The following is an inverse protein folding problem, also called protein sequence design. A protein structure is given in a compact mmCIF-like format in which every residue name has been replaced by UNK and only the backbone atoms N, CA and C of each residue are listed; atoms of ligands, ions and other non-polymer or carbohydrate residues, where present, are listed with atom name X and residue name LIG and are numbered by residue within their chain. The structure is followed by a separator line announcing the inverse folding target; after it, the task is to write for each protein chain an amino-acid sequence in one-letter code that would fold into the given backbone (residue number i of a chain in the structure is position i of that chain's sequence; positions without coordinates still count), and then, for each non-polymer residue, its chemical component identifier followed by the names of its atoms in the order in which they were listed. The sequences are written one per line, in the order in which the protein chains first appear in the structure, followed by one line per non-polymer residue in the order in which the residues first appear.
data_IF_156228414134
#
_entry.id   IF_156228414134
#
_cell.length_a   1.000
_cell.length_b   1.000
_cell.length_c   1.000
_cell.angle_alpha   90.00
_cell.angle_beta   90.00
_cell.angle_gamma   90.00
#
_symmetry.space_group_name_H-M   'P 1'
#
loop_
_entity.id
_entity.type
_entity.pdbx_description
1 polymer ?
#
# COMPACT_ATOMS: atom_id res chain seq x y z
N UNK A 1 16.85 8.77 9.93
CA UNK A 1 16.34 9.95 9.73
C UNK A 1 15.82 10.31 8.17
N UNK A 2 14.61 10.65 7.99
CA UNK A 2 14.48 11.05 6.82
C UNK A 2 15.82 11.87 6.32
N UNK A 3 15.94 11.58 4.82
CA UNK A 3 17.05 12.34 4.50
C UNK A 3 18.79 11.62 4.61
N UNK A 4 19.04 10.96 5.39
CA UNK A 4 20.16 10.07 5.91
C UNK A 4 21.07 9.45 4.64
N UNK A 5 22.63 9.69 4.63
CA UNK A 5 23.14 8.80 3.41
C UNK A 5 23.63 7.78 4.64
N UNK A 6 23.54 6.16 3.50
CA UNK A 6 24.43 5.00 3.70
C UNK A 6 25.29 4.86 2.76
N UNK A 7 27.03 5.12 3.23
CA UNK A 7 28.11 5.02 2.17
C UNK A 7 27.31 5.90 0.54
N UNK A 8 27.49 5.10 -1.12
CA UNK A 8 27.01 5.87 -1.74
C UNK A 8 25.45 5.94 -2.01
N UNK A 9 24.76 5.76 -0.67
CA UNK A 9 23.27 5.16 -1.19
C UNK A 9 22.29 6.57 -0.02
N UNK A 10 21.30 7.54 -0.90
CA UNK A 10 20.92 8.24 -0.29
C UNK A 10 19.72 7.31 0.09
N UNK A 11 19.23 7.47 1.42
CA UNK A 11 18.56 6.66 2.15
C UNK A 11 17.03 7.75 2.15
N UNK A 12 15.68 7.30 1.26
CA UNK A 12 14.21 7.76 1.52
C UNK A 12 13.32 7.15 2.49
N UNK A 13 12.71 8.00 3.36
CA UNK A 13 12.09 7.03 4.44
C UNK A 13 10.56 6.97 3.53
N UNK A 14 9.86 5.66 3.12
CA UNK A 14 8.55 5.35 2.69
C UNK A 14 8.09 4.64 3.39
N UNK A 15 7.20 5.20 4.91
CA UNK A 15 7.02 4.38 6.04
C UNK A 15 5.23 3.82 5.24
N UNK A 16 4.65 2.82 5.38
CA UNK A 16 3.45 2.30 5.25
C UNK A 16 3.59 0.62 5.17
N UNK A 17 4.13 0.25 4.19
CA UNK A 17 4.33 -1.28 4.37
C UNK A 17 5.06 -1.93 6.02
N UNK A 18 5.99 -0.85 6.61
CA UNK A 18 6.26 -0.44 7.69
C UNK A 18 6.86 0.59 8.22
N UNK A 19 6.61 1.02 9.70
CA UNK A 19 6.53 2.27 10.14
C UNK A 19 7.94 3.13 9.43
N UNK A 20 8.92 2.13 9.87
CA UNK A 20 10.30 1.86 9.47
C UNK A 20 10.74 2.11 8.37
N UNK A 21 10.35 1.63 7.05
CA UNK A 21 10.49 1.31 5.77
C UNK A 21 11.12 2.67 5.07
N UNK A 22 11.82 2.18 4.53
CA UNK A 22 13.16 3.00 3.92
C UNK A 22 13.35 2.63 2.42
N UNK A 23 13.98 3.42 1.55
CA UNK A 23 14.24 3.00 0.22
C UNK A 23 15.37 3.70 0.05
N UNK A 24 16.64 2.82 -0.89
CA UNK A 24 18.28 3.16 -1.35
C UNK A 24 18.10 3.45 -2.69
N UNK A 25 18.60 5.18 -2.66
CA UNK A 25 19.12 5.69 -4.06
C UNK A 25 20.30 5.55 -4.50
N UNK A 26 20.75 5.27 -5.39
CA UNK A 26 22.18 5.81 -6.25
C UNK A 26 21.95 5.89 -7.85
N UNK A 27 22.57 7.09 -7.77
CA UNK A 27 21.80 7.48 -9.53
C UNK A 27 20.70 7.56 -10.21
N UNK A 28 20.02 6.94 -10.91
CA UNK A 28 19.12 6.26 -11.35
C UNK A 28 18.42 5.02 -10.84
N UNK A 29 18.94 4.31 -9.73
CA UNK A 29 18.50 3.12 -9.27
C UNK A 29 18.06 3.01 -7.76
N UNK A 30 17.09 3.04 -7.77
CA UNK A 30 16.29 2.57 -6.18
C UNK A 30 15.60 1.53 -6.23
N UNK A 31 16.50 1.20 -4.53
CA UNK A 31 15.98 -0.34 -3.70
C UNK A 31 14.83 -0.18 -3.47
N UNK A 32 13.55 -0.32 -3.82
CA UNK A 32 12.57 -0.12 -3.38
C UNK A 32 11.98 -1.04 -1.98
N UNK A 33 13.08 -2.07 -1.82
CA UNK A 33 12.06 -3.20 -0.64
C UNK A 33 11.14 -3.81 -1.38
N UNK A 34 10.10 -3.83 0.26
CA UNK A 34 8.95 -4.37 -0.03
C UNK A 34 7.58 -3.21 -0.27
N UNK A 35 8.00 -2.19 -1.04
CA UNK A 35 7.07 -0.76 -1.16
C UNK A 35 6.58 -0.78 -2.36
N UNK A 36 7.27 -1.28 -3.32
CA UNK A 36 6.88 -2.04 -4.62
C UNK A 36 7.49 -3.13 -5.13
N UNK A 37 6.61 -4.74 -5.56
CA UNK A 37 7.32 -5.64 -5.92
C UNK A 37 7.37 -5.54 -7.06
N UNK A 38 8.36 -6.99 -7.74
CA UNK A 38 8.45 -6.68 -9.27
C UNK A 38 7.21 -7.99 -9.85
N UNK A 39 6.92 -9.12 -8.92
CA UNK A 39 5.64 -9.29 -9.54
C UNK A 39 4.22 -9.44 -8.01
N UNK A 40 2.55 -9.02 -8.30
CA UNK A 40 2.13 -9.20 -7.68
C UNK A 40 1.90 -7.26 -6.47
N UNK A 41 1.35 -7.54 -5.85
CA UNK A 41 1.23 -6.72 -4.98
C UNK A 41 2.24 -6.40 -3.31
N UNK A 42 2.19 -5.62 -2.60
CA UNK A 42 2.75 -5.78 -1.44
C UNK A 42 1.69 -5.51 -0.18
N UNK A 43 1.88 -6.40 0.98
CA UNK A 43 1.10 -6.24 1.80
C UNK A 43 1.26 -4.90 2.86
N UNK A 44 0.30 -4.16 2.76
CA UNK A 44 0.24 -2.82 3.67
C UNK A 44 -0.30 -3.30 5.08
N UNK A 45 -0.27 -3.61 5.87
CA UNK A 45 -0.84 -3.58 7.32
C UNK A 45 -1.55 -2.86 8.02
N UNK A 46 -2.68 -2.95 8.58
CA UNK A 46 -3.33 -2.09 9.66
C UNK A 46 -2.15 -0.90 10.57
N UNK A 47 -2.16 -0.21 11.31
CA UNK A 47 -1.76 0.73 12.28
C UNK A 47 -1.21 -0.25 13.52
N UNK A 48 -1.95 -1.56 14.10
CA UNK A 48 -1.67 -2.21 15.29
C UNK A 48 -0.54 -3.32 14.50
N UNK A 49 -0.34 -3.51 13.35
CA UNK A 49 0.55 -4.45 12.77
C UNK A 49 1.87 -3.49 12.24
N UNK A 50 2.24 -2.31 12.58
CA UNK A 50 3.25 -1.47 12.42
C UNK A 50 3.27 -0.43 10.67
N UNK A 51 1.98 -0.71 9.96
CA UNK A 51 1.54 -0.14 8.95
C UNK A 51 0.72 0.54 8.62
N UNK A 52 0.48 1.01 7.48
CA UNK A 52 -0.44 2.39 7.16
C UNK A 52 -0.44 2.70 5.79
N UNK A 53 -1.85 2.76 5.44
CA UNK A 53 -2.40 2.44 3.76
C UNK A 53 -2.19 4.04 3.85
N UNK A 54 -2.51 5.32 4.78
CA UNK A 54 -2.64 6.55 4.19
C UNK A 54 -0.79 6.72 4.00
N UNK A 55 0.51 6.42 4.75
CA UNK A 55 1.47 6.57 4.55
C UNK A 55 1.83 5.53 3.22
N UNK A 56 1.50 4.66 2.87
CA UNK A 56 1.94 4.24 1.51
C UNK A 56 1.61 4.52 0.72
N UNK A 57 0.20 5.10 0.36
CA UNK A 57 0.33 6.15 -0.75
C UNK A 57 1.06 7.37 -0.55
N UNK A 58 1.29 8.09 0.33
CA UNK A 58 1.92 9.32 0.07
C UNK A 58 3.78 8.50 -0.18
N UNK A 59 3.97 7.32 0.20
CA UNK A 59 5.35 6.83 -0.18
C UNK A 59 5.59 6.18 -1.37
N UNK A 60 4.18 5.97 -2.24
CA UNK A 60 4.33 6.21 -3.90
C UNK A 60 4.19 7.26 -4.48
N UNK A 61 3.84 8.10 -4.09
CA UNK A 61 3.99 9.53 -4.63
C UNK A 61 5.49 10.40 -4.69
N UNK A 62 6.18 9.69 -2.64
CA UNK A 62 7.53 10.06 -2.97
C UNK A 62 8.50 9.60 -3.54
N UNK A 63 8.13 8.17 -4.05
CA UNK A 63 8.59 7.32 -5.07
C UNK A 63 8.91 7.46 -6.27
N UNK A 64 7.54 8.01 -6.75
CA UNK A 64 7.69 8.66 -7.79
C UNK A 64 8.49 9.92 -8.37
N UNK A 65 7.96 10.55 -7.32
CA UNK A 65 9.06 12.21 -7.34
C UNK A 65 10.66 11.61 -7.12
N UNK A 66 11.07 10.66 -6.90
CA UNK A 66 12.38 10.34 -7.15
C UNK A 66 12.62 10.34 -8.47
N UNK A 67 12.36 9.76 -9.48
CA UNK A 67 12.14 9.56 -10.66
C UNK A 67 13.13 8.62 -11.01
N UNK A 68 13.29 7.10 -10.45
CA UNK A 68 14.22 6.72 -10.48
C UNK A 68 13.46 5.56 -11.94
N UNK A 69 14.92 5.19 -12.94
CA UNK A 69 14.45 5.00 -14.07
C UNK A 69 14.18 3.04 -13.80
N UNK A 70 14.95 2.83 -12.64
CA UNK A 70 14.94 1.10 -12.17
C UNK A 70 14.60 1.18 -10.69
N UNK A 71 13.24 -0.04 -10.51
CA UNK A 71 13.41 -0.24 -9.39
C UNK A 71 13.76 -1.77 -9.27
N UNK A 72 14.76 -1.66 -8.22
CA UNK A 72 15.06 -3.20 -7.65
C UNK A 72 14.30 -3.40 -5.80
N UNK A 73 13.45 -4.10 -6.30
CA UNK A 73 11.95 -4.73 -5.63
C UNK A 73 13.02 -5.75 -4.95
N UNK A 74 12.64 -5.85 -3.12
CA UNK A 74 13.06 -7.42 -2.37
C UNK A 74 12.76 -8.54 -2.82
N UNK A 75 11.27 -8.19 -3.72
CA UNK A 75 10.68 -9.69 -4.20
C UNK A 75 10.61 -9.25 -5.70
N UNK A 76 10.57 -10.56 -6.48
CA UNK A 76 10.23 -10.45 -7.85
C UNK A 76 11.28 -9.96 -8.88
N UNK A 77 11.11 -9.85 -10.51
CA UNK A 77 11.87 -9.44 -10.96
C UNK A 77 11.90 -7.88 -10.96
N UNK A 78 13.28 -6.97 -10.99
CA UNK A 78 13.23 -5.34 -11.37
C UNK A 78 12.37 -4.85 -12.12
N UNK A 79 12.03 -3.55 -11.74
CA UNK A 79 11.00 -3.09 -12.92
C UNK A 79 11.48 -1.64 -13.65
N UNK A 80 11.25 -2.51 -14.94
CA UNK A 80 12.30 -1.30 -16.00
C UNK A 80 10.92 0.26 -16.28
N UNK A 81 9.86 -0.14 -16.00
CA UNK A 81 8.88 0.87 -16.40
C UNK A 81 8.37 1.29 -14.97
N UNK A 82 9.21 1.83 -14.38
CA UNK A 82 8.61 2.17 -12.10
C UNK A 82 7.60 3.52 -12.24
N UNK A 83 7.54 3.93 -13.87
CA UNK A 83 5.77 4.65 -13.66
C UNK A 83 4.92 4.20 -13.90
N UNK A 84 4.57 3.15 -14.50
CA UNK A 84 3.64 2.40 -15.31
C UNK A 84 3.14 1.27 -14.03
N UNK A 85 4.41 1.11 -12.80
CA UNK A 85 4.16 0.03 -11.99
C UNK A 85 3.96 0.91 -10.50
N UNK A 86 4.38 2.38 -10.86
CA UNK A 86 4.05 2.81 -9.24
C UNK A 86 1.97 3.35 -9.73
N UNK A 87 1.30 3.59 -10.97
CA UNK A 87 0.39 3.60 -11.13
C UNK A 87 -0.58 2.62 -11.23
N UNK A 88 -0.21 1.38 -11.51
CA UNK A 88 -0.54 0.08 -11.32
C UNK A 88 -0.57 -0.10 -9.63
N UNK A 89 0.21 0.22 -8.76
CA UNK A 89 -0.22 0.35 -7.39
C UNK A 89 -0.98 0.79 -6.83
N UNK A 90 -0.75 2.26 -7.07
CA UNK A 90 -2.00 3.41 -7.29
C UNK A 90 -3.30 2.89 -7.24
N UNK A 91 -3.68 2.92 -8.14
CA UNK A 91 -4.64 2.48 -9.01
C UNK A 91 -5.61 1.43 -8.11
N UNK A 92 -4.77 -0.23 -7.80
CA UNK A 92 -4.94 -1.09 -7.27
C UNK A 92 -5.64 -0.44 -5.94
N UNK A 93 -5.00 -0.19 -5.11
CA UNK A 93 -5.43 0.30 -4.04
C UNK A 93 -6.77 1.40 -4.29
N UNK A 94 -7.02 2.38 -5.04
CA UNK A 94 -8.04 3.15 -4.94
C UNK A 94 -9.24 2.74 -4.95
N UNK A 95 -9.23 1.46 -6.40
CA UNK A 95 -10.03 0.62 -6.62
C UNK A 95 -10.72 0.07 -5.51
N UNK A 96 -10.06 -0.80 -4.80
CA UNK A 96 -10.51 -1.50 -3.58
C UNK A 96 -11.13 -0.51 -2.40
N UNK A 97 -10.85 0.78 -2.39
CA UNK A 97 -11.44 1.83 -1.91
C UNK A 97 -12.32 2.44 -2.03
N UNK A 98 -12.73 2.51 -3.57
CA UNK A 98 -13.66 3.39 -3.90
C UNK A 98 -15.04 1.89 -3.92
N UNK A 99 -14.76 1.07 -4.00
CA UNK A 99 -15.77 -0.60 -3.75
C UNK A 99 -16.12 -0.79 -2.42
N UNK A 100 -15.18 -0.25 -1.36
CA UNK A 100 -15.69 -1.00 -0.24
C UNK A 100 -16.31 0.83 0.47
N UNK A 101 -16.20 2.32 -0.27
CA UNK A 101 -16.61 3.20 0.19
C UNK A 101 -17.84 2.95 -0.79
N UNK A 102 -18.40 2.69 -1.27
CA UNK A 102 -19.66 2.09 -2.15
C UNK A 102 -20.81 1.21 -1.58
N UNK A 103 -20.26 -0.18 -1.24
CA UNK A 103 -20.57 -1.08 -0.22
C UNK A 103 -21.32 -0.29 1.39
N UNK A 104 -20.08 0.49 1.66
CA UNK A 104 -20.62 1.67 2.98
C UNK A 104 -21.78 2.22 2.87
N UNK A 105 -21.68 2.94 1.75
CA UNK A 105 -22.78 4.20 1.15
C UNK A 105 -23.74 3.04 1.01
N UNK A 106 -24.14 2.01 0.24
CA UNK A 106 -25.46 1.18 0.35
C UNK A 106 -25.61 1.10 1.45
N UNK A 107 -24.88 0.80 2.89
CA UNK A 107 -25.64 0.24 4.19
C UNK A 107 -25.05 -0.56 4.58
N UNK A 108 -24.35 -1.71 4.13
CA UNK A 108 -23.37 -2.53 4.37
C UNK A 108 -22.39 -2.31 5.47
N UNK A 109 -22.29 -3.20 6.58
CA UNK A 109 -21.76 -2.65 7.66
C UNK A 109 -21.05 -3.87 8.36
N UNK A 110 -21.55 -5.61 7.79
CA UNK A 110 -20.56 -6.47 7.95
C UNK A 110 -19.29 -6.87 7.47
N UNK A 111 -18.22 -6.79 8.54
CA UNK A 111 -16.60 -6.87 8.00
C UNK A 111 -16.67 -8.79 7.05
N UNK A 112 -17.74 -9.20 7.18
CA UNK A 112 -17.43 -10.73 6.51
C UNK A 112 -18.11 -10.06 5.00
N UNK A 113 -19.34 -9.42 5.26
CA UNK A 113 -19.99 -9.22 3.87
C UNK A 113 -19.17 -7.91 2.76
N UNK A 114 -18.63 -7.22 3.63
CA UNK A 114 -17.72 -6.03 2.94
C UNK A 114 -16.76 -6.58 2.35
N UNK A 115 -15.77 -7.94 3.57
CA UNK A 115 -14.50 -8.48 2.70
C UNK A 115 -15.28 -9.15 1.33
N UNK A 116 -16.42 -10.13 1.71
CA UNK A 116 -16.71 -10.95 0.74
C UNK A 116 -17.09 -10.00 -1.02
N UNK A 117 -18.03 -8.94 -0.72
CA UNK A 117 -17.70 -7.91 -1.87
C UNK A 117 -16.78 -7.19 -2.49
N UNK A 118 -16.02 -7.06 -1.34
CA UNK A 118 -14.71 -5.92 -2.03
C UNK A 118 -13.53 -6.74 -2.46
N UNK A 119 -13.35 -8.03 -1.92
CA UNK A 119 -11.94 -8.84 -1.62
C UNK A 119 -12.48 -10.01 -2.82
N UNK A 120 -13.53 -10.43 -3.55
CA UNK A 120 -14.28 -11.32 -4.32
C UNK A 120 -13.19 -12.10 -5.09
N UNK A 121 -12.13 -11.77 -5.39
CA UNK A 121 -11.12 -11.84 -6.42
C UNK A 121 -9.84 -13.07 -6.14
N UNK A 122 -9.75 -12.63 -4.40
CA UNK A 122 -8.52 -13.23 -3.43
C UNK A 122 -8.91 -14.41 -3.07
N UNK A 123 -7.72 -15.57 -3.16
CA UNK A 123 -8.06 -16.98 -3.09
C UNK A 123 -8.60 -17.38 -1.38
N UNK A 124 -9.28 -18.31 -0.94
CA UNK A 124 -9.93 -18.76 -0.05
C UNK A 124 -8.86 -18.43 1.35
N UNK A 125 -7.15 -19.11 0.70
CA UNK A 125 -5.50 -19.03 1.75
C UNK A 125 -5.69 -17.91 1.88
N UNK A 126 -5.81 -16.74 1.16
CA UNK A 126 -5.33 -14.94 1.28
C UNK A 126 -6.50 -14.65 2.16
N UNK A 127 -7.74 -15.21 2.57
CA UNK A 127 -8.64 -14.02 3.16
C UNK A 127 -7.84 -13.19 4.95
N UNK A 128 -7.12 -13.87 5.51
CA UNK A 128 -6.70 -13.22 6.27
C UNK A 128 -5.67 -12.08 6.21
N UNK A 129 -4.74 -12.05 4.68
CA UNK A 129 -4.30 -10.84 4.60
C UNK A 129 -5.22 -9.96 3.94
N UNK A 130 -6.64 -10.33 3.04
CA UNK A 130 -7.04 -9.52 2.46
C UNK A 130 -8.16 -8.64 3.78
N UNK A 131 -8.50 -9.45 5.12
CA UNK A 131 -9.06 -8.76 5.53
C UNK A 131 -8.23 -7.62 6.83
N UNK A 132 -7.12 -8.00 6.86
CA UNK A 132 -5.69 -6.91 7.14
C UNK A 132 -6.14 -5.57 6.36
N UNK A 133 -5.60 -6.09 4.98
CA UNK A 133 -5.79 -4.61 4.11
C UNK A 133 -7.10 -3.93 4.27
N UNK A 134 -8.48 -4.91 4.35
CA UNK A 134 -9.64 -4.08 4.58
C UNK A 134 -9.32 -3.10 6.01
N UNK A 135 -8.90 -3.74 6.94
CA UNK A 135 -8.74 -2.71 8.23
C UNK A 135 -8.18 -1.61 7.55
N UNK A 136 -6.58 -1.56 6.73
CA UNK A 136 -6.27 -0.89 6.55
C UNK A 136 -6.59 0.29 5.67
N UNK A 137 -7.61 0.16 5.00
CA UNK A 137 -8.51 0.71 4.04
C UNK A 137 -9.39 1.66 4.91
N UNK A 138 -10.17 1.06 6.12
CA UNK A 138 -11.21 1.17 6.67
C UNK A 138 -10.54 2.58 7.48
N UNK A 139 -8.90 2.58 8.15
CA UNK A 139 -8.27 3.18 9.34
C UNK A 139 -7.99 4.76 8.07
N UNK A 140 -7.91 4.23 6.63
CA UNK A 140 -7.42 5.45 6.12
C UNK A 140 -8.02 6.37 6.10
N UNK A 141 -9.74 5.56 5.30
CA UNK A 141 -10.96 6.50 5.30
C UNK A 141 -11.41 7.16 6.57
N UNK A 142 -10.99 6.72 7.49
CA UNK A 142 -11.40 7.26 8.81
C UNK A 142 -10.68 8.67 8.95
N UNK A 143 -9.27 8.45 8.81
CA UNK A 143 -8.59 9.33 9.17
C UNK A 143 -9.06 10.87 8.16
N UNK A 144 -9.62 10.44 6.76
CA UNK A 144 -9.95 10.93 5.89
C UNK A 144 -11.14 11.65 5.98
N UNK A 145 -12.51 11.22 7.03
CA UNK A 145 -13.31 11.95 7.83
C UNK A 145 -14.90 11.33 7.26
N UNK A 146 -14.88 9.98 6.66
CA UNK A 146 -15.33 9.10 5.74
C UNK A 146 -16.29 8.70 7.27
N UNK A 147 -17.37 8.58 7.43
CA UNK A 147 -18.32 7.93 8.44
C UNK A 147 -18.58 6.09 8.67
N UNK A 148 -17.79 5.54 9.24
CA UNK A 148 -17.44 4.33 9.53
C UNK A 148 -18.30 3.75 10.90
N UNK A 149 -19.68 4.82 11.07
CA UNK A 149 -20.73 4.27 12.20
C UNK A 149 -20.84 3.02 11.76
N UNK A 150 -20.94 2.26 12.61
CA UNK A 150 -21.52 0.72 13.09
C UNK A 150 -20.56 -0.40 11.60
N UNK A 151 -19.39 -0.50 11.22
CA UNK A 151 -18.51 -1.67 10.80
C UNK A 151 -18.73 -2.82 12.30
N UNK A 152 -19.75 -3.61 12.02
CA UNK A 152 -20.05 -4.71 12.98
C UNK A 152 -18.72 -6.10 12.67
N UNK A 153 -18.63 -6.40 13.86
CA UNK A 153 -17.44 -7.80 13.86
C UNK A 153 -18.00 -8.91 12.98
#
# INVERSE_FOLDING_TARGET
RPDSEAGPFRVVSTPGHAGDHVVFVIGDVCFCGDLVLGQGSSIVPPQAGGGSLADYMRSLDCLEELGAKLLCPGHGPWITDPVAKIAEYREHRLDRERRLVAALEAGERSRERLLAAVWDDVPPAMRDAAALAMRAHLEKLAGEGVNLLEVED
#
